data_IF_196849788151
#
_entry.id   IF_196849788151
#
_cell.length_a   1.000
_cell.length_b   1.000
_cell.length_c   1.000
_cell.angle_alpha   90.00
_cell.angle_beta   90.00
_cell.angle_gamma   90.00
#
_symmetry.space_group_name_H-M   'P 1'
#
loop_
_entity.id
_entity.type
_entity.pdbx_description
1 polymer ?
#
# COMPACT_ATOMS: atom_id res chain seq x y z
N UNK A 1 -3.93 -21.97 7.66
CA UNK A 1 -5.03 -20.82 8.17
C UNK A 1 -5.24 -21.15 9.45
N UNK A 2 -4.86 -21.96 10.64
CA UNK A 2 -5.27 -21.64 12.00
C UNK A 2 -4.93 -20.76 12.81
N UNK A 3 -4.36 -19.49 12.31
CA UNK A 3 -3.99 -18.66 13.82
C UNK A 3 -5.43 -17.61 13.79
N UNK A 4 -6.76 -17.47 13.08
CA UNK A 4 -7.71 -16.58 13.53
C UNK A 4 -8.59 -17.15 14.48
N UNK A 5 -8.35 -18.30 14.43
CA UNK A 5 -9.81 -19.18 14.55
C UNK A 5 -9.52 -19.28 16.59
N UNK A 6 -8.11 -19.13 17.27
CA UNK A 6 -8.05 -18.73 18.44
C UNK A 6 -7.94 -17.74 19.40
N UNK A 7 -8.09 -16.18 18.59
CA UNK A 7 -8.00 -15.00 19.35
C UNK A 7 -9.54 -14.54 18.72
N UNK A 8 -10.77 -14.83 18.88
CA UNK A 8 -11.95 -14.15 18.64
C UNK A 8 -12.18 -13.31 19.98
N UNK A 9 -11.88 -12.17 20.10
CA UNK A 9 -11.95 -10.82 21.10
C UNK A 9 -13.93 -10.60 21.49
N UNK A 10 -14.17 -10.46 22.44
CA UNK A 10 -15.28 -9.77 22.68
C UNK A 10 -15.68 -8.98 21.47
N UNK A 11 -15.22 -8.04 21.67
CA UNK A 11 -15.16 -7.03 21.08
C UNK A 11 -14.68 -6.90 19.42
N UNK A 12 -15.58 -6.59 18.19
CA UNK A 12 -14.37 -6.22 17.42
C UNK A 12 -13.40 -5.12 17.56
N UNK A 13 -11.68 -5.93 17.43
CA UNK A 13 -10.71 -4.95 16.81
C UNK A 13 -11.13 -3.63 16.26
N UNK A 14 -10.21 -2.44 16.78
CA UNK A 14 -9.99 -1.50 15.52
C UNK A 14 -9.76 -1.94 14.37
N UNK A 15 -10.40 -1.40 13.10
CA UNK A 15 -9.51 -1.83 11.96
C UNK A 15 -8.33 -0.84 11.28
N UNK A 16 -8.18 -1.61 10.70
CA UNK A 16 -6.47 -1.41 9.97
C UNK A 16 -6.82 0.09 9.27
N UNK A 17 -5.16 0.70 9.41
CA UNK A 17 -5.34 2.01 8.82
C UNK A 17 -3.85 1.99 7.87
N UNK A 18 -3.68 2.43 6.98
CA UNK A 18 -2.59 2.74 6.15
C UNK A 18 -1.61 2.91 6.53
N UNK A 19 -1.98 4.25 7.91
CA UNK A 19 -0.46 4.45 8.22
C UNK A 19 -0.26 3.55 9.65
N UNK A 20 -1.35 2.65 9.93
CA UNK A 20 -0.88 2.43 11.11
C UNK A 20 -0.30 0.53 10.84
N UNK A 21 -0.78 0.36 9.68
CA UNK A 21 0.26 -0.69 9.17
C UNK A 21 1.30 -0.91 8.67
N UNK A 22 1.77 0.39 8.07
CA UNK A 22 3.15 0.88 7.86
C UNK A 22 3.83 0.91 8.89
N UNK A 23 3.23 1.66 10.25
CA UNK A 23 4.34 1.67 11.06
C UNK A 23 5.06 0.18 11.86
N UNK A 24 3.58 -0.45 11.78
CA UNK A 24 3.80 -1.47 12.55
C UNK A 24 5.36 -2.36 11.79
N UNK A 25 5.01 -2.42 10.15
CA UNK A 25 5.90 -3.00 9.57
C UNK A 25 7.79 -2.26 9.88
N UNK A 26 7.66 -0.96 10.03
CA UNK A 26 8.78 -0.08 10.84
C UNK A 26 9.29 -0.66 11.74
N UNK A 27 8.41 -0.76 12.73
CA UNK A 27 8.93 -1.81 14.04
C UNK A 27 9.16 -3.06 14.16
N UNK A 28 8.74 -3.78 12.79
CA UNK A 28 9.28 -5.04 12.68
C UNK A 28 10.72 -5.16 12.25
N UNK A 29 10.70 -4.21 10.85
CA UNK A 29 12.19 -3.79 10.55
C UNK A 29 13.33 -2.97 11.51
N UNK A 30 12.60 -2.21 12.77
CA UNK A 30 13.52 -2.07 13.78
C UNK A 30 13.92 -3.29 14.68
N UNK A 31 13.17 -4.13 15.22
CA UNK A 31 13.24 -4.75 16.15
C UNK A 31 14.15 -5.71 15.90
N UNK A 32 15.58 -6.00 16.94
CA UNK A 32 16.99 -6.39 17.11
C UNK A 32 17.35 -6.68 17.97
N UNK A 33 18.34 -7.47 18.54
CA UNK A 33 18.49 -8.26 19.49
C UNK A 33 18.10 -9.56 20.21
N UNK A 34 18.29 -9.69 21.43
CA UNK A 34 17.53 -10.98 22.44
C UNK A 34 16.20 -10.46 22.21
N UNK A 35 15.32 -12.17 22.22
CA UNK A 35 13.62 -11.81 21.75
C UNK A 35 13.10 -11.24 21.15
N UNK A 36 13.88 -10.69 19.79
CA UNK A 36 13.76 -9.86 18.63
C UNK A 36 12.50 -10.61 18.17
N UNK A 37 12.98 -11.90 17.72
CA UNK A 37 12.06 -12.70 16.99
C UNK A 37 10.58 -13.03 17.74
N UNK A 38 10.66 -12.73 19.16
CA UNK A 38 9.34 -13.09 19.88
C UNK A 38 8.44 -12.04 19.07
N UNK A 39 9.01 -10.63 19.88
CA UNK A 39 8.60 -9.15 19.36
C UNK A 39 7.69 -9.45 17.75
N UNK A 40 8.55 -9.50 17.12
CA UNK A 40 8.56 -9.51 15.48
C UNK A 40 6.89 -10.75 15.29
N UNK A 41 6.89 -12.10 15.97
CA UNK A 41 5.78 -12.68 15.76
C UNK A 41 4.65 -12.07 16.29
N UNK A 42 4.76 -11.55 17.28
CA UNK A 42 3.52 -10.76 18.41
C UNK A 42 2.93 -9.69 17.48
N UNK A 43 3.93 -8.70 16.46
CA UNK A 43 3.22 -7.79 15.91
C UNK A 43 2.67 -8.42 14.71
N UNK A 44 2.87 -9.64 14.00
CA UNK A 44 2.36 -9.95 13.19
C UNK A 44 0.65 -10.78 13.36
N UNK A 45 0.78 -11.57 15.06
CA UNK A 45 -0.09 -12.16 14.75
C UNK A 45 -1.15 -10.83 15.09
N UNK A 46 -0.64 -9.94 15.89
CA UNK A 46 -1.60 -8.52 16.61
C UNK A 46 -2.34 -8.15 15.33
N UNK A 47 -1.79 -7.78 14.25
CA UNK A 47 -1.99 -7.44 12.42
C UNK A 47 -2.97 -8.14 11.88
N UNK A 48 -2.49 -9.88 11.95
CA UNK A 48 -3.89 -10.53 11.61
C UNK A 48 -5.04 -10.76 12.59
N UNK A 49 -4.89 -10.74 13.89
CA UNK A 49 -6.25 -10.83 14.34
C UNK A 49 -6.99 -9.43 14.26
N UNK A 50 -6.58 -8.41 13.84
CA UNK A 50 -7.31 -6.97 13.54
C UNK A 50 -8.10 -7.00 12.20
N UNK A 51 -7.56 -7.83 11.44
CA UNK A 51 -7.37 -7.92 9.65
C UNK A 51 -8.60 -8.80 9.15
N UNK A 52 -9.63 -7.86 9.00
CA UNK A 52 -10.96 -8.46 7.66
C UNK A 52 -10.50 -8.42 6.81
N UNK A 53 -11.69 -9.45 6.24
CA UNK A 53 -11.96 -9.91 4.77
C UNK A 53 -10.61 -10.40 4.25
N UNK A 54 -10.22 -9.81 3.11
CA UNK A 54 -8.83 -9.96 2.12
C UNK A 54 -7.68 -9.40 2.88
N UNK A 55 -7.68 -8.29 3.71
CA UNK A 55 -6.45 -7.85 4.58
C UNK A 55 -5.63 -8.52 5.14
N UNK A 56 -5.93 -9.32 5.38
CA UNK A 56 -4.83 -10.16 6.16
C UNK A 56 -4.08 -11.29 5.09
N UNK A 57 -4.45 -11.46 4.20
CA UNK A 57 -3.87 -12.21 2.64
C UNK A 57 -3.15 -10.55 2.35
N UNK A 58 -3.21 -9.86 2.10
CA UNK A 58 -2.45 -8.72 1.73
C UNK A 58 -1.24 -8.44 2.45
N UNK A 59 -1.18 -8.26 3.84
CA UNK A 59 -0.49 -8.44 5.41
C UNK A 59 0.80 -9.59 4.92
N UNK A 60 0.46 -10.23 5.12
CA UNK A 60 1.40 -11.53 5.26
C UNK A 60 2.11 -11.43 3.53
N UNK A 61 1.33 -11.42 2.52
CA UNK A 61 2.21 -11.27 1.05
C UNK A 61 3.09 -10.17 1.24
N UNK A 62 3.05 -8.93 1.97
CA UNK A 62 3.75 -8.33 2.40
C UNK A 62 4.80 -7.92 3.25
N UNK A 63 4.64 -8.86 4.09
CA UNK A 63 5.88 -9.26 5.14
C UNK A 63 6.80 -10.27 4.05
N UNK A 64 5.76 -11.20 3.32
CA UNK A 64 6.80 -12.41 2.43
C UNK A 64 7.49 -11.52 1.39
N UNK A 65 7.50 -9.92 1.61
CA UNK A 65 7.92 -9.30 -0.10
C UNK A 65 7.94 -10.36 -1.68
N UNK A 66 6.35 -10.85 -0.86
CA UNK A 66 5.92 -11.14 -2.52
C UNK A 66 4.43 -10.99 -2.57
N UNK A 67 3.95 -9.62 -2.92
CA UNK A 67 2.95 -9.09 -2.74
C UNK A 67 1.90 -10.14 -4.42
N UNK A 68 2.55 -10.32 -5.46
CA UNK A 68 1.82 -11.27 -6.43
C UNK A 68 0.76 -10.55 -7.07
N UNK A 69 0.58 -8.93 -7.45
CA UNK A 69 -0.32 -8.19 -7.83
C UNK A 69 -0.46 -7.92 -9.01
N UNK A 70 0.47 -8.08 -9.78
CA UNK A 70 1.30 -8.60 -11.35
C UNK A 70 1.58 -7.00 -11.60
N UNK A 71 1.45 -5.92 -10.84
CA UNK A 71 1.80 -4.23 -10.42
C UNK A 71 3.45 -3.95 -10.44
N UNK A 72 4.32 -3.16 -10.68
CA UNK A 72 5.78 -3.35 -10.00
C UNK A 72 5.81 -1.42 -10.25
N UNK A 73 7.27 -1.46 -9.82
CA UNK A 73 7.34 0.32 -9.81
C UNK A 73 6.70 1.42 -10.56
N UNK A 74 7.44 1.08 -11.80
CA UNK A 74 6.81 1.80 -13.20
C UNK A 74 6.04 1.69 -12.93
N UNK A 75 4.92 0.69 -13.32
CA UNK A 75 3.24 1.17 -12.98
C UNK A 75 2.63 1.96 -11.98
N UNK A 76 3.44 1.89 -10.78
CA UNK A 76 3.06 3.00 -9.49
C UNK A 76 3.42 4.67 -10.14
N UNK A 77 4.61 4.92 -10.71
CA UNK A 77 4.91 6.15 -11.00
C UNK A 77 4.16 6.36 -11.80
N UNK A 78 3.58 5.62 -13.33
CA UNK A 78 2.51 5.95 -13.65
C UNK A 78 0.95 6.90 -13.33
N UNK A 79 0.64 5.72 -12.13
CA UNK A 79 -0.34 5.63 -11.55
C UNK A 79 -0.15 6.82 -10.51
N UNK A 80 0.72 7.47 -10.08
CA UNK A 80 0.80 8.47 -9.36
C UNK A 80 0.86 9.74 -9.92
N UNK A 81 1.74 10.26 -11.54
CA UNK A 81 1.26 10.68 -11.70
C UNK A 81 0.04 10.89 -13.00
N UNK A 82 -0.76 10.08 -13.13
CA UNK A 82 -1.80 10.04 -13.53
C UNK A 82 -2.68 10.92 -12.25
N UNK A 83 -3.07 9.82 -10.98
CA UNK A 83 -3.66 10.61 -10.26
C UNK A 83 -3.57 12.57 -9.55
N UNK A 84 -2.36 12.82 -9.84
CA UNK A 84 -1.95 14.31 -9.74
C UNK A 84 -2.33 15.31 -10.61
N UNK A 85 -2.29 15.03 -12.36
CA UNK A 85 -3.03 15.44 -12.92
C UNK A 85 -4.76 14.95 -13.20
N UNK A 86 -5.12 14.53 -12.87
CA UNK A 86 -6.62 13.99 -12.95
C UNK A 86 -7.30 14.86 -11.31
N UNK A 87 -6.29 14.64 -9.99
CA UNK A 87 -6.89 15.50 -9.16
C UNK A 87 -6.88 17.22 -9.21
N UNK A 88 -5.47 17.34 -9.93
CA UNK A 88 -5.79 18.70 -10.41
C UNK A 88 -6.81 19.63 -11.09
N UNK A 89 -7.22 18.85 -12.44
CA UNK A 89 -8.32 18.65 -13.17
C UNK A 89 -9.69 18.95 -12.58
N UNK A 90 -9.77 18.37 -11.39
CA UNK A 90 -11.01 18.20 -10.55
C UNK A 90 -11.92 16.56 -11.15
N UNK A 91 -12.11 16.05 -9.93
CA UNK A 91 -12.98 15.04 -10.32
C UNK A 91 -14.47 15.36 -10.41
N UNK A 92 -14.89 16.38 -11.38
CA UNK A 92 -15.94 16.58 -11.69
C UNK A 92 -16.40 17.98 -12.35
N UNK A 93 -15.74 18.51 -13.12
CA UNK A 93 -15.46 19.64 -14.20
C UNK A 93 -15.29 18.62 -15.13
N UNK A 94 -16.83 18.10 -16.01
CA UNK A 94 -16.68 17.91 -16.90
C UNK A 94 -16.39 18.44 -18.78
N UNK A 95 -15.19 19.16 -18.90
CA UNK A 95 -14.37 19.68 -20.03
C UNK A 95 -14.22 18.32 -20.50
N UNK A 96 -15.07 17.65 -21.07
CA UNK A 96 -14.87 16.60 -22.43
C UNK A 96 -13.68 17.58 -23.17
N UNK A 97 -12.63 17.51 -22.65
CA UNK A 97 -10.81 17.77 -23.67
C UNK A 97 -11.04 16.31 -24.11
N UNK A 98 -11.18 16.53 -25.31
CA UNK A 98 -10.93 15.21 -26.64
C UNK A 98 -10.19 14.61 -26.12
N UNK A 99 -10.38 13.10 -26.00
CA UNK A 99 -9.21 12.02 -25.19
C UNK A 99 -8.02 11.69 -25.45
N UNK A 100 -7.75 12.51 -27.06
CA UNK A 100 -6.10 12.57 -27.24
C UNK A 100 -5.66 13.44 -26.38
N UNK A 101 -6.31 14.95 -26.20
CA UNK A 101 -5.18 15.81 -25.65
C UNK A 101 -5.20 15.92 -23.82
N UNK A 102 -5.92 14.85 -23.41
CA UNK A 102 -6.05 14.29 -21.64
C UNK A 102 -4.91 12.89 -22.09
N UNK A 103 -4.84 12.18 -23.14
CA UNK A 103 -4.25 10.74 -23.46
C UNK A 103 -2.18 11.43 -22.86
N UNK A 104 -2.13 13.01 -23.71
CA UNK A 104 -1.03 13.27 -24.18
C UNK A 104 -0.52 14.09 -22.67
N UNK A 105 -1.64 14.72 -22.33
CA UNK A 105 -0.86 15.43 -21.28
C UNK A 105 -0.95 14.13 -19.85
N UNK A 106 -1.63 13.27 -19.96
CA UNK A 106 -1.21 12.13 -18.95
C UNK A 106 0.22 11.63 -19.01
N UNK A 107 0.36 11.16 -20.56
CA UNK A 107 2.09 10.75 -20.94
C UNK A 107 2.68 11.47 -20.82
N UNK A 108 2.67 12.68 -20.88
CA UNK A 108 3.91 14.05 -20.40
C UNK A 108 3.97 14.03 -18.90
N UNK A 109 3.09 13.74 -18.25
CA UNK A 109 3.22 13.98 -16.89
C UNK A 109 3.81 12.77 -15.94
N UNK A 110 3.51 11.53 -16.60
CA UNK A 110 4.17 10.48 -16.34
C UNK A 110 5.31 9.95 -16.97
N UNK A 111 6.13 10.73 -17.67
CA UNK A 111 7.20 10.46 -18.49
C UNK A 111 8.38 11.43 -17.64
N UNK A 112 7.84 12.78 -17.07
CA UNK A 112 8.25 13.97 -15.77
C UNK A 112 8.76 13.36 -14.76
N UNK A 113 7.44 12.32 -14.01
CA UNK A 113 7.48 12.08 -12.67
C UNK A 113 8.42 10.38 -13.04
N UNK A 114 8.87 9.45 -13.81
CA UNK A 114 9.66 8.86 -14.45
C UNK A 114 11.20 9.42 -14.41
N UNK A 115 11.18 10.96 -15.38
CA UNK A 115 12.59 11.27 -15.43
C UNK A 115 12.93 11.87 -14.06
N UNK A 116 12.21 12.73 -13.06
CA UNK A 116 12.52 12.81 -11.30
C UNK A 116 13.22 11.56 -11.04
N UNK A 117 12.42 10.76 -10.89
CA UNK A 117 12.39 9.49 -10.21
C UNK A 117 13.89 8.72 -10.45
N UNK A 118 14.18 8.82 -11.92
CA UNK A 118 15.55 7.90 -12.24
C UNK A 118 16.64 8.84 -11.78
N UNK A 119 16.31 10.18 -11.13
CA UNK A 119 17.74 10.93 -10.99
C UNK A 119 17.73 10.90 -9.33
N UNK A 120 16.65 10.90 -8.92
CA UNK A 120 16.51 10.55 -7.20
C UNK A 120 15.36 9.68 -7.03
N UNK A 121 16.03 8.31 -6.74
CA UNK A 121 15.18 7.33 -6.34
C UNK A 121 14.57 7.49 -4.84
#
# INVERSE_FOLDING_TARGET
VSARTSQRTMFPTKPLTIRGVFQVFKDIAAASGTSSQERKKGHVIKLLAASKGNEAGYVMRSLQAKLRIGLAEQSVLVALAHAAALHREGLGTGKKDGGVALAEKLERGAQAVKAAYCECP
#
